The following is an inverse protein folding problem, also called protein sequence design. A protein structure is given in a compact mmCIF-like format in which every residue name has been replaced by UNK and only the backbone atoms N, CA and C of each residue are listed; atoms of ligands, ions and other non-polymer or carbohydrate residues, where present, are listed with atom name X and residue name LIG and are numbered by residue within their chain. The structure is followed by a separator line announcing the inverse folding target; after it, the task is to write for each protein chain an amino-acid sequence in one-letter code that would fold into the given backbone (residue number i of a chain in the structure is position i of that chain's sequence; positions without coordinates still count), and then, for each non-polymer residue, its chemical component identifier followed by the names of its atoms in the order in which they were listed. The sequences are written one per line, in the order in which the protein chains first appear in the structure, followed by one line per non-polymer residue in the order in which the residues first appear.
data_IF_568699923494
#
_entry.id   IF_568699923494
#
_cell.length_a   1.000
_cell.length_b   1.000
_cell.length_c   1.000
_cell.angle_alpha   90.00
_cell.angle_beta   90.00
_cell.angle_gamma   90.00
#
_symmetry.space_group_name_H-M   'P 1'
#
loop_
_entity.id
_entity.type
_entity.pdbx_description
1 polymer ?
#
# COMPACT_ATOMS: atom_id res chain seq x y z
N UNK A 1 6.16 -2.91 2.65
CA UNK A 1 5.83 -2.48 4.17
C UNK A 1 6.88 -1.58 4.92
N UNK A 2 8.03 -1.47 4.49
CA UNK A 2 9.15 -0.34 5.13
C UNK A 2 8.45 1.39 4.80
N UNK A 3 8.00 1.56 3.78
CA UNK A 3 7.59 2.87 3.76
C UNK A 3 6.57 3.63 4.87
N UNK A 4 5.31 2.28 5.00
CA UNK A 4 4.32 2.78 5.40
C UNK A 4 5.17 3.46 6.73
N UNK A 5 6.02 2.53 7.93
CA UNK A 5 6.44 2.61 8.98
C UNK A 5 7.58 4.15 9.00
N UNK A 6 7.96 4.63 8.04
CA UNK A 6 9.10 5.75 7.62
C UNK A 6 8.02 6.98 7.45
N UNK A 7 6.85 6.59 6.78
CA UNK A 7 5.82 7.82 6.63
C UNK A 7 5.32 8.28 8.14
N UNK A 8 5.02 6.92 9.00
CA UNK A 8 4.24 7.03 10.20
C UNK A 8 5.42 7.71 11.11
N UNK A 9 6.75 7.20 11.15
CA UNK A 9 7.64 7.99 12.13
C UNK A 9 7.56 9.21 11.80
N UNK A 10 7.64 10.07 10.29
CA UNK A 10 7.56 11.24 10.29
C UNK A 10 6.61 11.74 10.64
N UNK A 11 5.74 11.74 10.48
CA UNK A 11 4.16 12.31 11.09
C UNK A 11 4.96 12.52 12.56
N UNK A 12 4.87 11.42 13.29
CA UNK A 12 4.92 11.10 14.53
C UNK A 12 5.76 12.15 15.27
N UNK A 13 6.83 12.47 14.50
CA UNK A 13 7.95 13.87 14.73
C UNK A 13 7.30 14.76 14.61
N UNK A 14 6.35 15.25 14.10
CA UNK A 14 5.87 16.26 14.04
C UNK A 14 4.56 16.50 14.90
N UNK A 15 4.50 15.70 16.03
CA UNK A 15 3.64 15.90 17.34
C UNK A 15 3.93 16.50 18.22
N UNK A 16 3.88 17.90 18.94
CA UNK A 16 4.15 18.67 20.06
C UNK A 16 4.79 17.45 21.16
N UNK A 17 3.85 16.97 21.80
CA UNK A 17 4.45 16.36 23.20
C UNK A 17 4.75 14.50 22.61
N UNK A 18 5.12 14.50 21.27
CA UNK A 18 5.77 13.24 20.85
C UNK A 18 7.64 13.97 21.11
N UNK A 19 8.27 13.14 22.07
CA UNK A 19 9.57 13.81 22.63
C UNK A 19 10.53 13.10 21.57
N UNK A 20 10.61 11.74 21.22
CA UNK A 20 10.98 11.13 20.29
C UNK A 20 10.28 9.68 19.32
N UNK A 21 11.00 9.47 18.37
CA UNK A 21 10.66 8.49 17.54
C UNK A 21 11.46 7.66 17.33
N UNK A 22 11.53 6.22 17.67
CA UNK A 22 12.33 5.16 17.29
C UNK A 22 11.94 4.36 16.54
N UNK A 23 12.43 3.52 15.99
CA UNK A 23 12.35 2.23 14.61
C UNK A 23 12.70 1.09 15.92
N UNK A 24 11.69 -0.27 15.68
CA UNK A 24 12.29 -1.27 16.23
C UNK A 24 12.67 -2.01 15.58
N UNK A 25 13.45 -2.45 15.52
CA UNK A 25 14.05 -4.17 15.07
C UNK A 25 13.46 -5.07 15.66
N UNK A 26 12.48 -5.64 14.37
CA UNK A 26 11.80 -6.90 14.37
C UNK A 26 12.04 -8.30 14.17
N UNK A 27 13.59 -8.10 13.58
CA UNK A 27 14.41 -9.46 13.14
C UNK A 27 13.93 -9.97 12.41
N UNK A 28 13.80 -9.52 11.19
CA UNK A 28 13.17 -9.74 9.73
C UNK A 28 14.22 -9.43 8.83
N UNK A 29 14.78 -8.46 8.95
CA UNK A 29 16.12 -8.67 8.47
C UNK A 29 17.59 -8.15 8.43
N UNK A 30 18.71 -8.18 7.75
CA UNK A 30 19.95 -8.29 8.66
C UNK A 30 20.11 -6.81 8.66
N UNK A 31 19.63 -6.06 7.92
CA UNK A 31 20.23 -4.71 7.72
C UNK A 31 18.78 -3.56 7.46
N UNK A 32 18.96 -2.01 7.71
CA UNK A 32 18.34 -1.64 6.61
C UNK A 32 18.22 -1.05 5.58
N UNK A 33 17.26 -1.14 4.62
CA UNK A 33 18.13 -1.01 3.42
C UNK A 33 18.39 0.41 3.08
N UNK A 34 19.76 0.42 2.01
CA UNK A 34 20.79 1.42 2.06
C UNK A 34 20.24 2.21 1.27
N UNK A 35 18.65 2.73 1.18
CA UNK A 35 17.66 3.98 0.56
C UNK A 35 17.57 4.71 2.06
N UNK A 36 17.46 4.00 3.07
CA UNK A 36 17.07 4.88 4.25
C UNK A 36 18.48 5.09 5.06
N UNK A 37 18.50 6.25 5.16
CA UNK A 37 19.51 7.13 6.07
C UNK A 37 18.64 7.91 7.42
N UNK A 38 18.69 6.66 8.15
CA UNK A 38 17.79 7.07 9.66
C UNK A 38 18.41 8.41 10.23
N UNK A 39 19.97 8.65 10.54
CA UNK A 39 20.48 9.97 10.75
C UNK A 39 19.95 10.96 9.92
N UNK A 40 20.06 10.90 8.68
CA UNK A 40 18.84 11.99 7.79
C UNK A 40 17.67 12.68 8.17
N UNK A 41 17.26 11.43 8.52
CA UNK A 41 16.01 11.24 9.26
C UNK A 41 15.35 11.52 10.76
N UNK A 42 16.85 12.13 11.36
CA UNK A 42 16.42 12.32 12.67
C UNK A 42 15.80 10.96 13.55
N UNK A 43 15.84 9.83 12.96
CA UNK A 43 15.37 7.94 13.84
C UNK A 43 16.41 7.30 14.28
N UNK A 44 16.28 7.10 15.20
CA UNK A 44 17.03 6.22 16.14
C UNK A 44 16.32 4.63 16.04
N UNK A 45 17.35 3.76 16.08
CA UNK A 45 16.64 2.23 15.43
C UNK A 45 17.14 1.25 16.81
N UNK A 46 16.67 0.40 17.19
CA UNK A 46 17.30 -0.40 18.25
C UNK A 46 16.20 -1.66 18.22
N UNK A 47 16.81 -3.07 19.59
CA UNK A 47 16.33 -3.78 19.48
C UNK A 47 15.02 -3.79 20.52
N UNK A 48 13.49 -4.27 20.19
CA UNK A 48 12.56 -4.36 21.65
C UNK A 48 13.28 -4.14 22.82
N UNK A 49 13.50 -5.36 22.97
CA UNK A 49 14.92 -5.63 24.79
C UNK A 49 14.95 -4.52 25.11
N UNK A 50 16.42 -3.82 24.34
CA UNK A 50 16.85 -2.91 24.82
C UNK A 50 16.35 -1.33 24.76
N UNK A 51 14.96 -1.56 24.47
CA UNK A 51 14.04 0.07 24.51
C UNK A 51 13.25 0.03 25.24
N UNK A 52 13.28 -1.06 25.87
CA UNK A 52 11.74 -1.40 27.37
C UNK A 52 11.44 0.00 27.93
N UNK A 53 12.52 0.05 28.47
CA UNK A 53 12.41 1.65 29.37
C UNK A 53 12.61 2.75 29.08
N UNK A 54 12.57 2.97 27.68
CA UNK A 54 12.81 3.99 27.00
C UNK A 54 11.45 4.61 26.11
N UNK A 55 10.39 3.60 25.75
CA UNK A 55 9.40 3.90 25.33
C UNK A 55 7.66 4.06 26.20
N UNK A 56 7.00 4.87 25.63
CA UNK A 56 5.93 5.01 26.15
C UNK A 56 4.57 4.37 25.60
N UNK A 57 4.98 4.13 23.98
CA UNK A 57 3.95 3.36 23.17
C UNK A 57 4.94 2.49 22.03
N UNK A 58 3.98 1.12 21.57
CA UNK A 58 4.86 0.49 20.66
C UNK A 58 3.54 0.24 19.85
N UNK A 59 3.96 0.89 17.94
CA UNK A 59 2.85 0.75 17.27
C UNK A 59 3.50 -0.30 16.48
N UNK A 60 3.06 -1.95 15.97
CA UNK A 60 3.44 -2.59 15.85
C UNK A 60 2.69 -2.85 13.96
N UNK A 61 3.18 -2.48 13.23
CA UNK A 61 3.11 -2.39 11.69
C UNK A 61 3.02 -4.32 10.83
N UNK A 62 3.10 -5.06 11.38
CA UNK A 62 2.76 -6.52 10.65
C UNK A 62 2.84 -7.55 11.66
N UNK A 63 2.80 -7.40 12.74
CA UNK A 63 2.37 -8.24 13.81
C UNK A 63 3.98 -9.58 13.78
N UNK A 64 4.87 -8.82 13.80
CA UNK A 64 6.25 -9.29 13.71
C UNK A 64 7.27 -9.35 15.34
N UNK A 65 6.45 -8.45 15.96
CA UNK A 65 7.68 -8.34 17.76
C UNK A 65 6.98 -9.64 18.24
N UNK A 66 8.05 -10.11 19.33
CA UNK A 66 7.64 -11.10 20.07
C UNK A 66 6.49 -10.83 21.30
N UNK A 67 5.50 -11.96 21.19
CA UNK A 67 4.67 -12.07 22.48
C UNK A 67 4.31 -11.87 23.52
N UNK A 68 5.73 -12.45 24.14
CA UNK A 68 6.07 -12.27 25.39
C UNK A 68 6.77 -10.89 25.87
N UNK A 69 7.64 -10.29 24.98
CA UNK A 69 8.55 -9.37 25.24
C UNK A 69 6.93 -7.99 25.08
N UNK A 70 6.21 -8.10 24.16
CA UNK A 70 4.86 -7.01 23.84
C UNK A 70 3.93 -7.26 25.43
N UNK A 71 3.71 -8.34 26.02
CA UNK A 71 3.38 -8.56 27.45
C UNK A 71 3.91 -8.08 28.34
N UNK A 72 5.06 -8.08 28.38
CA UNK A 72 6.24 -7.83 29.61
C UNK A 72 6.00 -6.25 29.43
N UNK A 73 6.40 -5.28 28.20
CA UNK A 73 6.01 -4.21 27.44
C UNK A 73 5.45 -3.36 28.32
N UNK A 74 3.92 -4.16 28.02
CA UNK A 74 2.38 -3.68 28.60
C UNK A 74 2.55 -4.06 29.89
N UNK A 75 2.70 -4.50 30.59
CA UNK A 75 3.31 -5.05 31.94
C UNK A 75 3.63 -3.64 33.39
N UNK A 76 5.04 -3.30 32.26
CA UNK A 76 5.69 -2.05 33.18
C UNK A 76 4.86 -0.97 32.65
N UNK A 77 3.59 -0.52 32.12
CA UNK A 77 3.01 0.28 31.89
C UNK A 77 2.98 0.92 30.50
N UNK A 78 3.84 0.55 29.64
CA UNK A 78 3.60 0.92 28.23
C UNK A 78 2.63 0.69 27.23
N UNK A 79 2.28 0.90 26.33
CA UNK A 79 0.83 1.03 25.21
C UNK A 79 1.18 0.05 24.02
N UNK A 80 0.56 -0.77 23.36
CA UNK A 80 0.82 -1.59 22.26
C UNK A 80 -0.13 -1.25 21.37
N UNK A 81 -0.34 -0.09 20.20
CA UNK A 81 -0.86 -0.63 19.09
C UNK A 81 -0.67 -1.66 17.70
N UNK A 82 -1.95 -2.14 17.62
CA UNK A 82 -1.63 -2.54 16.14
C UNK A 82 -2.03 -2.42 15.01
N UNK A 83 -1.32 -1.75 14.38
CA UNK A 83 -1.52 -1.03 13.00
C UNK A 83 -1.65 -2.02 12.15
N UNK A 84 -2.70 -2.24 11.19
CA UNK A 84 -2.80 -3.23 10.51
C UNK A 84 -2.76 -2.51 9.05
N UNK A 85 -1.89 -2.57 8.05
CA UNK A 85 -1.34 -1.91 7.40
C UNK A 85 -2.05 -2.69 5.66
N UNK A 86 -2.15 -4.58 5.78
CA UNK A 86 -2.35 -5.14 4.73
C UNK A 86 -4.40 -5.84 5.32
N UNK A 87 -4.86 -6.53 4.39
CA UNK A 87 -5.98 -6.54 4.42
C UNK A 87 -6.59 -7.68 5.58
N UNK A 88 -7.19 -7.36 6.57
CA UNK A 88 -7.04 -7.99 7.85
C UNK A 88 -7.93 -9.01 7.40
N UNK A 89 -8.94 -9.67 6.77
CA UNK A 89 -9.72 -11.20 6.22
C UNK A 89 -8.78 -12.08 5.69
N UNK A 90 -7.57 -11.46 4.26
CA UNK A 90 -6.88 -12.31 3.73
C UNK A 90 -5.71 -12.58 4.68
N UNK A 91 -5.07 -11.65 5.17
CA UNK A 91 -4.15 -11.93 6.22
C UNK A 91 -4.92 -13.02 7.23
N UNK A 92 -5.45 -13.46 8.02
CA UNK A 92 -6.16 -14.78 8.71
C UNK A 92 -6.52 -15.73 8.33
N UNK A 93 -7.12 -15.59 6.62
CA UNK A 93 -7.60 -16.77 5.81
C UNK A 93 -6.67 -17.55 5.22
N UNK A 94 -6.34 -16.78 4.18
CA UNK A 94 -5.32 -17.49 3.50
C UNK A 94 -3.56 -17.93 4.11
N UNK A 95 -3.50 -17.64 5.27
CA UNK A 95 -2.22 -18.91 5.67
C UNK A 95 -2.83 -20.20 6.17
N UNK A 96 -4.69 -20.02 6.70
CA UNK A 96 -5.20 -21.28 7.08
C UNK A 96 -5.27 -22.27 5.32
N UNK A 97 -6.24 -21.22 4.59
CA UNK A 97 -5.97 -21.90 2.70
C UNK A 97 -4.36 -22.53 2.11
N UNK A 98 -4.19 -21.88 2.30
CA UNK A 98 -2.36 -21.85 1.56
C UNK A 98 -1.31 -22.79 2.03
N UNK A 99 -2.25 -22.96 3.82
CA UNK A 99 -0.32 -23.81 4.53
C UNK A 99 0.58 -23.11 4.89
N UNK A 100 0.59 -21.59 4.47
CA UNK A 100 1.29 -20.48 4.97
C UNK A 100 1.41 -20.35 6.44
N UNK A 101 2.73 -19.98 6.71
CA UNK A 101 2.71 -19.50 8.13
C UNK A 101 2.25 -18.08 8.04
N UNK A 102 1.10 -17.90 9.39
CA UNK A 102 -0.09 -17.38 10.09
C UNK A 102 0.82 -16.41 10.95
N UNK A 103 0.60 -14.76 11.02
CA UNK A 103 0.87 -14.08 11.91
C UNK A 103 -0.11 -13.33 13.08
N UNK A 104 -0.90 -14.20 13.09
CA UNK A 104 -2.06 -14.15 14.51
C UNK A 104 -1.77 -14.47 15.38
N UNK A 105 -1.30 -14.62 16.85
CA UNK A 105 -0.74 -15.84 17.93
C UNK A 105 -1.13 -15.40 19.12
N UNK A 106 -1.61 -14.25 19.54
CA UNK A 106 -2.54 -14.12 20.74
C UNK A 106 -3.66 -13.04 20.46
N UNK A 107 -4.70 -13.52 21.06
CA UNK A 107 -5.62 -12.08 21.01
C UNK A 107 -5.04 -11.13 21.83
N UNK A 108 -4.91 -10.88 22.41
CA UNK A 108 -4.70 -9.32 24.10
C UNK A 108 -3.78 -8.90 23.61
N UNK A 109 -2.64 -9.09 22.66
CA UNK A 109 -1.62 -8.71 22.58
C UNK A 109 -1.64 -7.04 22.17
N UNK A 110 -2.27 -6.17 21.71
CA UNK A 110 -2.08 -5.07 22.06
C UNK A 110 -3.41 -4.43 22.38
N UNK A 111 -3.46 -2.89 22.95
CA UNK A 111 -4.41 -2.24 23.81
C UNK A 111 -4.92 -1.56 22.65
N UNK A 112 -5.27 -1.36 21.52
CA UNK A 112 -5.55 -0.92 20.34
C UNK A 112 -5.65 -1.51 18.92
N UNK A 113 -6.37 -1.54 18.05
CA UNK A 113 -5.97 -1.60 16.57
C UNK A 113 -6.17 -0.79 15.68
N UNK A 114 -5.36 -0.04 14.92
CA UNK A 114 -5.64 0.85 13.80
C UNK A 114 -5.64 0.23 12.72
N UNK A 115 -6.81 0.87 12.03
CA UNK A 115 -7.18 0.62 10.56
C UNK A 115 -7.04 1.58 9.96
N UNK A 116 -7.02 0.78 8.13
CA UNK A 116 -6.53 2.08 7.55
C UNK A 116 -8.10 2.27 6.82
N UNK A 117 -8.86 3.32 6.20
CA UNK A 117 -10.24 3.68 5.74
C UNK A 117 -10.60 2.24 4.84
N UNK A 118 -9.90 2.08 4.24
CA UNK A 118 -9.64 0.45 3.49
C UNK A 118 -10.56 -0.49 4.12
N UNK A 119 -10.11 -0.36 5.20
CA UNK A 119 -10.48 -1.93 6.02
C UNK A 119 -11.20 -1.63 7.62
N UNK A 120 -11.87 -0.13 7.21
CA UNK A 120 -13.21 -0.07 8.39
C UNK A 120 -13.97 -0.85 8.53
N UNK A 121 -14.30 -2.02 7.32
CA UNK A 121 -15.58 -2.87 7.34
C UNK A 121 -15.14 -3.95 8.27
N UNK A 122 -14.21 -4.25 8.03
CA UNK A 122 -13.47 -5.10 9.44
C UNK A 122 -13.48 -4.63 10.63
N UNK A 123 -13.58 -3.68 10.99
CA UNK A 123 -13.35 -3.38 12.45
C UNK A 123 -14.18 -4.33 13.81
N UNK A 124 -15.59 -4.53 13.37
CA UNK A 124 -15.88 -5.85 14.08
C UNK A 124 -15.17 -7.20 14.58
N UNK A 125 -15.06 -7.57 13.05
CA UNK A 125 -14.01 -8.70 13.47
C UNK A 125 -12.73 -8.51 14.31
N UNK A 126 -12.00 -7.60 13.79
CA UNK A 126 -10.93 -7.00 14.60
C UNK A 126 -11.03 -6.98 16.22
N UNK A 127 -12.19 -6.42 16.52
CA UNK A 127 -12.53 -5.94 17.86
C UNK A 127 -12.41 -7.20 18.30
N UNK A 128 -13.35 -8.20 17.85
CA UNK A 128 -13.46 -9.55 18.34
C UNK A 128 -12.48 -10.24 18.51
N UNK A 129 -11.50 -10.26 17.71
CA UNK A 129 -10.33 -10.89 17.54
C UNK A 129 -8.75 -10.61 18.28
N UNK A 130 -9.07 -9.35 18.45
CA UNK A 130 -7.87 -8.45 19.75
C UNK A 130 -8.61 -8.46 20.87
N UNK A 131 -9.89 -8.60 20.97
CA UNK A 131 -10.15 -8.07 22.18
C UNK A 131 -10.30 -7.03 23.00
N UNK A 132 -9.90 -5.61 21.70
CA UNK A 132 -9.67 -4.18 22.50
C UNK A 132 -10.24 -3.20 21.23
N UNK A 133 -10.49 -1.87 21.73
CA UNK A 133 -10.88 -0.92 20.91
C UNK A 133 -10.07 -0.73 19.23
N UNK A 134 -10.82 -0.66 18.20
CA UNK A 134 -10.80 -0.81 16.81
C UNK A 134 -10.53 1.00 15.98
N UNK A 135 -10.05 1.52 15.78
CA UNK A 135 -10.22 2.97 14.99
C UNK A 135 -9.12 2.61 14.08
N UNK A 136 -10.30 4.21 13.14
CA UNK A 136 -9.77 4.36 12.05
C UNK A 136 -8.53 5.24 12.16
N UNK A 137 -7.42 5.14 11.39
CA UNK A 137 -6.28 5.98 11.10
C UNK A 137 -6.37 6.77 9.48
N UNK A 138 -5.64 7.91 9.43
CA UNK A 138 -5.08 8.14 7.74
C UNK A 138 -4.31 7.45 6.95
N UNK A 139 -4.81 7.40 6.06
CA UNK A 139 -3.54 6.83 5.26
C UNK A 139 -2.61 8.12 4.28
N UNK A 140 -1.21 7.05 4.53
CA UNK A 140 -0.32 7.94 4.39
C UNK A 140 0.74 7.81 3.36
N UNK A 141 0.74 8.74 2.54
CA UNK A 141 1.70 8.56 1.33
C UNK A 141 2.15 10.00 1.12
N UNK A 142 3.87 9.66 0.58
CA UNK A 142 4.76 11.19 0.26
C UNK A 142 5.14 10.28 -0.92
N UNK A 143 5.52 11.07 -2.13
CA UNK A 143 6.49 10.65 -2.91
C UNK A 143 8.03 10.82 -2.56
N UNK A 144 8.69 10.72 -1.48
CA UNK A 144 9.94 10.87 -1.18
C UNK A 144 11.06 9.55 -1.70
N UNK A 145 10.17 8.33 -1.58
CA UNK A 145 10.87 7.20 -1.89
C UNK A 145 10.81 7.29 -3.22
N UNK A 146 9.92 7.03 -3.75
CA UNK A 146 9.77 7.34 -5.54
C UNK A 146 10.49 8.36 -6.04
N UNK A 147 10.48 9.44 -5.28
CA UNK A 147 11.57 10.82 -6.08
C UNK A 147 13.21 10.41 -5.90
N UNK A 148 13.13 9.56 -5.24
CA UNK A 148 14.90 9.10 -5.11
C UNK A 148 15.03 8.18 -6.00
N UNK A 149 13.89 6.80 -5.75
CA UNK A 149 14.23 6.23 -6.88
C UNK A 149 13.99 6.96 -8.97
N UNK A 150 13.27 7.57 -8.85
CA UNK A 150 13.29 8.54 -9.78
C UNK A 150 14.74 9.02 -10.20
N UNK A 151 15.44 10.04 -9.49
CA UNK A 151 16.70 10.42 -9.66
C UNK A 151 17.64 9.37 -10.25
N UNK A 152 17.46 8.25 -9.18
CA UNK A 152 18.60 7.11 -9.91
C UNK A 152 18.50 6.87 -11.33
N UNK A 153 16.67 6.24 -11.69
CA UNK A 153 16.71 5.97 -13.35
C UNK A 153 16.74 7.17 -14.37
N UNK A 154 17.41 8.69 -13.94
CA UNK A 154 17.25 9.65 -14.89
C UNK A 154 18.51 10.17 -14.80
N UNK A 155 19.50 9.20 -13.99
CA UNK A 155 20.80 10.10 -14.12
C UNK A 155 21.50 8.58 -14.65
N UNK A 156 20.47 7.63 -14.70
CA UNK A 156 20.63 6.46 -15.96
C UNK A 156 20.56 6.90 -17.21
N UNK A 157 19.58 7.92 -17.77
CA UNK A 157 19.74 8.43 -18.66
C UNK A 157 18.17 8.53 -19.09
N UNK A 158 17.36 7.60 -18.08
CA UNK A 158 15.89 8.06 -18.47
C UNK A 158 15.36 8.54 -18.04
N UNK A 159 14.20 9.18 -18.84
CA UNK A 159 12.86 10.31 -18.16
C UNK A 159 11.56 9.24 -17.53
N UNK A 160 11.47 9.89 -16.05
CA UNK A 160 10.29 9.64 -15.55
C UNK A 160 9.11 10.29 -15.86
N UNK A 161 7.66 9.61 -16.14
CA UNK A 161 6.73 9.73 -15.80
C UNK A 161 6.10 9.95 -17.76
N UNK A 162 5.16 10.23 -17.91
CA UNK A 162 4.42 9.60 -18.67
C UNK A 162 4.28 10.68 -20.00
N UNK A 163 4.86 10.64 -20.98
CA UNK A 163 5.01 11.30 -22.26
C UNK A 163 3.92 11.16 -22.95
N UNK A 164 3.43 12.53 -23.94
CA UNK A 164 1.68 12.37 -24.98
C UNK A 164 2.74 11.20 -26.30
N UNK A 165 2.40 10.19 -26.62
CA UNK A 165 2.41 9.40 -27.69
C UNK A 165 2.56 10.16 -28.87
N UNK A 166 3.42 9.35 -29.89
CA UNK A 166 3.77 10.06 -31.32
C UNK A 166 2.48 8.92 -31.99
N UNK A 167 2.53 9.09 -33.37
CA UNK A 167 1.78 8.66 -34.23
C UNK A 167 1.78 7.30 -34.97
N UNK A 168 3.33 7.26 -34.66
CA UNK A 168 4.22 5.95 -34.68
C UNK A 168 3.36 5.03 -33.88
N UNK A 169 3.37 4.98 -32.41
CA UNK A 169 2.73 4.40 -31.54
C UNK A 169 1.81 4.88 -30.94
N UNK A 170 0.21 4.67 -31.41
CA UNK A 170 -1.04 5.03 -31.05
C UNK A 170 -1.65 4.28 -30.00
N UNK A 171 -1.36 3.24 -29.68
CA UNK A 171 -1.34 2.49 -28.52
C UNK A 171 -0.47 2.48 -27.34
N UNK A 172 -0.96 1.74 -26.05
CA UNK A 172 -0.46 1.65 -24.75
C UNK A 172 0.12 0.88 -24.86
N UNK A 173 1.55 0.68 -24.12
CA UNK A 173 2.61 -0.07 -23.82
C UNK A 173 1.79 -0.49 -22.48
N UNK A 174 1.06 -1.54 -21.94
CA UNK A 174 0.42 -1.77 -20.70
C UNK A 174 0.95 -2.56 -19.58
N UNK A 175 1.45 -1.76 -18.16
CA UNK A 175 1.93 -2.65 -17.23
C UNK A 175 0.66 -3.43 -16.56
N UNK A 176 1.02 -4.65 -15.72
CA UNK A 176 -0.01 -5.26 -14.55
C UNK A 176 1.00 -5.29 -13.74
N UNK A 177 1.24 -4.77 -12.52
CA UNK A 177 1.68 -4.95 -11.09
C UNK A 177 1.26 -6.17 -10.08
N UNK A 178 0.22 -6.39 -10.22
CA UNK A 178 -0.15 -7.46 -9.53
C UNK A 178 0.81 -8.30 -8.83
N UNK A 179 1.05 -8.36 -7.11
CA UNK A 179 1.77 -9.29 -7.05
C UNK A 179 1.60 -10.61 -7.08
N UNK A 180 0.58 -11.46 -7.04
CA UNK A 180 0.02 -12.61 -7.48
C UNK A 180 0.43 -13.21 -6.54
N UNK A 181 0.28 -13.06 -4.89
CA UNK A 181 0.65 -13.68 -4.39
C UNK A 181 -0.47 -13.76 -2.79
N UNK A 182 -1.64 -13.20 -3.27
CA UNK A 182 -3.01 -13.12 -2.11
C UNK A 182 -4.16 -13.04 -3.24
N UNK A 183 -4.87 -13.23 -2.86
CA UNK A 183 -6.34 -13.30 -3.54
C UNK A 183 -7.06 -11.75 -3.54
N UNK A 184 -6.49 -10.79 -3.36
CA UNK A 184 -6.86 -9.25 -2.80
C UNK A 184 -6.06 -8.43 -4.35
N UNK A 185 -5.09 -9.15 -4.57
CA UNK A 185 -4.65 -8.78 -5.65
C UNK A 185 -4.07 -9.42 -6.68
N UNK A 186 -4.76 -9.78 -8.13
CA UNK A 186 -4.20 -10.90 -8.62
C UNK A 186 -4.36 -10.22 -9.94
N UNK A 187 -3.49 -10.34 -11.17
CA UNK A 187 -3.31 -10.19 -12.52
C UNK A 187 -4.67 -10.41 -13.42
N UNK A 188 -5.19 -11.43 -13.27
CA UNK A 188 -6.32 -12.22 -13.67
C UNK A 188 -7.53 -11.27 -14.38
N UNK A 189 -7.96 -10.40 -13.86
CA UNK A 189 -8.43 -9.16 -13.72
C UNK A 189 -8.29 -8.19 -14.67
N UNK A 190 -7.10 -7.73 -14.49
CA UNK A 190 -6.11 -6.72 -15.20
C UNK A 190 -5.96 -7.43 -17.09
N UNK A 191 -5.56 -8.70 -17.06
CA UNK A 191 -5.09 -9.62 -18.13
C UNK A 191 -6.36 -9.18 -18.95
N UNK A 192 -7.43 -9.58 -18.66
CA UNK A 192 -8.49 -9.65 -18.90
C UNK A 192 -9.34 -8.12 -19.58
N UNK A 193 -9.27 -6.99 -18.78
CA UNK A 193 -9.18 -5.70 -19.29
C UNK A 193 -8.61 -5.24 -20.45
N UNK A 194 -7.35 -5.51 -20.21
CA UNK A 194 -6.51 -5.77 -20.92
C UNK A 194 -6.48 -6.39 -22.72
N UNK A 195 -7.01 -7.67 -22.81
CA UNK A 195 -7.72 -8.46 -23.85
C UNK A 195 -9.09 -7.93 -24.64
N UNK A 196 -10.32 -7.50 -23.67
CA UNK A 196 -11.46 -6.66 -23.69
C UNK A 196 -10.86 -5.36 -24.67
N UNK A 197 -10.67 -4.70 -23.88
CA UNK A 197 -9.77 -3.38 -25.40
C UNK A 197 -9.07 -4.00 -26.52
N UNK A 198 -7.73 -4.53 -26.33
CA UNK A 198 -7.53 -4.99 -27.23
C UNK A 198 -8.02 -5.78 -28.51
N UNK A 199 -8.91 -6.62 -28.27
CA UNK A 199 -10.24 -7.05 -29.07
C UNK A 199 -11.37 -6.01 -29.80
N UNK A 200 -11.89 -4.79 -28.97
CA UNK A 200 -12.28 -4.36 -29.31
C UNK A 200 -11.48 -2.74 -30.30
N UNK A 201 -10.66 -2.75 -30.08
CA UNK A 201 -9.71 -1.53 -30.63
C UNK A 201 -8.42 -2.36 -30.72
N UNK A 202 -7.79 -3.28 -31.58
CA UNK A 202 -6.54 -3.76 -31.47
C UNK A 202 -5.26 -2.52 -31.82
N UNK A 203 -5.29 -1.56 -32.25
CA UNK A 203 -3.97 -0.84 -32.12
C UNK A 203 -3.85 0.46 -30.54
N UNK A 204 -5.51 0.14 -29.72
CA UNK A 204 -5.09 0.90 -28.19
C UNK A 204 -3.98 0.37 -27.28
N UNK A 205 -3.58 -1.29 -27.37
CA UNK A 205 -2.58 -1.72 -26.50
C UNK A 205 -1.34 -2.33 -27.52
N UNK A 206 -0.52 -1.90 -27.34
CA UNK A 206 0.61 -2.03 -28.20
C UNK A 206 1.45 -3.40 -27.88
N UNK A 207 1.35 -3.27 -26.58
CA UNK A 207 1.81 -4.66 -25.96
C UNK A 207 1.08 -4.57 -24.37
N UNK A 208 0.80 -5.91 -23.54
CA UNK A 208 0.51 -5.98 -22.27
C UNK A 208 1.62 -6.70 -21.19
N UNK A 209 2.41 -6.16 -20.15
CA UNK A 209 3.23 -6.46 -19.03
C UNK A 209 2.81 -6.93 -18.20
N UNK A 210 3.52 -8.03 -18.18
CA UNK A 210 1.99 -8.74 -16.95
C UNK A 210 3.45 -9.24 -15.75
N UNK A 211 3.50 -8.43 -14.65
CA UNK A 211 4.76 -8.65 -13.83
C UNK A 211 4.30 -9.44 -12.69
N UNK A 212 5.57 -9.68 -11.97
CA UNK A 212 5.43 -11.07 -10.68
C UNK A 212 4.57 -12.14 -11.27
N UNK A 213 4.57 -12.79 -12.32
CA UNK A 213 4.23 -13.93 -12.54
C UNK A 213 5.32 -15.70 -12.70
N UNK A 214 6.25 -14.93 -12.65
CA UNK A 214 7.08 -16.08 -12.13
C UNK A 214 7.17 -17.38 -11.48
N UNK A 215 6.23 -17.20 -10.35
CA UNK A 215 5.76 -18.28 -8.92
C UNK A 215 4.85 -18.62 -9.72
N UNK A 216 3.63 -18.43 -10.59
CA UNK A 216 2.70 -18.98 -11.10
C UNK A 216 2.66 -19.23 -12.43
N UNK A 217 3.77 -19.10 -13.07
CA UNK A 217 3.70 -19.05 -14.61
C UNK A 217 3.47 -20.81 -14.95
N UNK A 218 3.68 -21.65 -13.85
CA UNK A 218 3.03 -22.86 -14.25
C UNK A 218 2.04 -23.71 -13.71
N UNK A 219 1.04 -22.57 -13.10
CA UNK A 219 -0.25 -23.21 -12.54
C UNK A 219 -1.12 -23.25 -13.70
N UNK A 220 -1.42 -24.60 -14.06
CA UNK A 220 -2.50 -24.38 -15.00
C UNK A 220 -4.04 -23.67 -15.18
N UNK A 221 -4.36 -23.34 -14.19
CA UNK A 221 -5.20 -22.09 -14.32
C UNK A 221 -4.74 -21.14 -15.15
N UNK A 222 -3.66 -20.30 -14.73
CA UNK A 222 -2.90 -19.30 -15.25
C UNK A 222 -2.56 -19.26 -16.18
N UNK A 223 -1.98 -20.36 -16.69
CA UNK A 223 -1.87 -21.26 -17.98
C UNK A 223 -3.15 -21.03 -19.20
N UNK A 224 -4.22 -21.93 -19.05
CA UNK A 224 -5.36 -21.84 -19.25
C UNK A 224 -5.88 -20.29 -19.70
N UNK A 225 -5.87 -19.53 -18.58
CA UNK A 225 -6.20 -17.94 -18.67
C UNK A 225 -5.39 -17.43 -19.68
N UNK A 226 -3.88 -17.24 -19.87
CA UNK A 226 -3.62 -16.46 -20.31
C UNK A 226 -3.81 -16.61 -21.55
N UNK A 227 -3.54 -18.14 -22.15
CA UNK A 227 -3.97 -18.53 -23.73
C UNK A 227 -4.82 -18.66 -23.87
N UNK A 228 -6.05 -18.36 -23.11
CA UNK A 228 -7.50 -17.77 -23.71
C UNK A 228 -7.51 -16.74 -24.56
N UNK A 229 -6.64 -15.76 -23.73
CA UNK A 229 -6.41 -14.16 -24.11
C UNK A 229 -6.19 -13.71 -25.26
N UNK A 230 -6.47 -12.95 -26.83
CA UNK A 230 -6.63 -12.80 -27.79
C UNK A 230 -5.26 -11.95 -27.99
N UNK A 231 -5.13 -11.24 -26.95
CA UNK A 231 -3.18 -10.42 -27.28
C UNK A 231 -2.42 -11.33 -26.65
N UNK A 232 -2.70 -12.14 -25.98
CA UNK A 232 -1.46 -12.89 -25.54
C UNK A 232 -1.30 -13.83 -27.27
N UNK A 233 -2.52 -14.59 -27.96
CA UNK A 233 -2.42 -15.22 -29.04
C UNK A 233 -1.90 -14.63 -30.12
N UNK A 234 -1.94 -13.30 -29.77
CA UNK A 234 -1.08 -12.50 -31.09
C UNK A 234 0.08 -11.73 -30.58
N UNK A 235 0.82 -12.95 -29.83
CA UNK A 235 2.19 -12.24 -29.24
C UNK A 235 2.68 -10.93 -28.62
N UNK A 236 1.44 -10.44 -27.86
CA UNK A 236 1.66 -9.39 -27.46
C UNK A 236 1.27 -9.19 -26.21
N UNK A 237 1.61 -9.96 -25.28
CA UNK A 237 1.83 -10.08 -24.00
C UNK A 237 3.51 -10.67 -23.90
N UNK A 238 3.80 -9.92 -22.33
CA UNK A 238 5.04 -10.23 -21.73
C UNK A 238 4.89 -10.57 -20.49
N UNK A 239 5.22 -11.78 -20.09
CA UNK A 239 5.56 -12.12 -18.32
C UNK A 239 6.59 -11.63 -17.56
N UNK A 240 6.80 -11.12 -16.69
CA UNK A 240 7.41 -10.68 -15.97
C UNK A 240 7.81 -11.13 -14.62
N UNK A 241 9.63 -11.23 -14.28
CA UNK A 241 9.21 -11.82 -12.89
C UNK A 241 9.22 -10.12 -11.94
N UNK A 242 9.63 -9.47 -10.66
CA UNK A 242 9.69 -8.64 -10.30
C UNK A 242 10.59 -7.60 -10.62
N UNK A 243 9.92 -6.85 -10.74
CA UNK A 243 10.72 -4.97 -10.86
C UNK A 243 10.37 -4.12 -10.11
N UNK A 244 11.21 -2.81 -10.04
CA UNK A 244 10.75 -1.76 -9.31
C UNK A 244 9.83 -1.13 -10.05
N UNK A 245 8.69 -0.24 -9.47
CA UNK A 245 7.70 0.48 -10.33
C UNK A 245 8.66 1.81 -11.61
N UNK A 246 9.49 2.20 -10.67
CA UNK A 246 9.76 3.38 -11.26
C UNK A 246 10.72 3.26 -12.81
N UNK A 247 11.40 1.80 -12.51
CA UNK A 247 12.70 1.14 -13.48
C UNK A 247 12.06 0.79 -14.84
N UNK A 248 11.19 0.24 -14.53
CA UNK A 248 10.21 -0.44 -15.15
C UNK A 248 9.55 0.26 -16.15
N UNK A 249 8.32 1.12 -15.55
CA UNK A 249 7.72 2.04 -16.59
C UNK A 249 8.64 3.17 -17.53
N UNK A 250 9.84 3.34 -17.15
CA UNK A 250 10.43 4.36 -17.75
C UNK A 250 11.12 3.68 -19.32
N UNK A 251 10.96 2.20 -19.05
CA UNK A 251 11.62 1.36 -20.12
C UNK A 251 10.84 0.76 -20.89
N UNK A 252 9.38 0.25 -20.50
CA UNK A 252 8.61 -0.61 -20.62
C UNK A 252 7.05 -0.20 -21.11
N UNK A 253 6.69 0.38 -20.45
CA UNK A 253 5.21 0.99 -19.76
C UNK A 253 4.78 1.88 -20.23
N UNK A 254 3.47 2.66 -20.93
CA UNK A 254 2.96 4.29 -20.79
C UNK A 254 1.69 4.26 -20.01
N UNK A 255 0.94 2.60 -19.82
CA UNK A 255 -0.20 2.68 -18.65
C UNK A 255 -0.06 1.66 -17.82
N UNK A 256 -0.93 1.97 -16.40
CA UNK A 256 -1.29 0.83 -15.75
C UNK A 256 -2.78 0.32 -15.64
N UNK A 257 -3.17 -0.82 -15.94
CA UNK A 257 -4.01 -1.59 -15.36
C UNK A 257 -4.08 -2.31 -13.96
N UNK A 258 -4.99 -1.92 -13.09
CA UNK A 258 -4.79 -2.66 -12.01
C UNK A 258 -6.12 -3.00 -11.60
N UNK A 259 -6.63 -4.09 -10.54
CA UNK A 259 -7.26 -4.99 -9.85
C UNK A 259 -7.10 -5.16 -8.28
N UNK A 260 -7.82 -4.95 -7.55
CA UNK A 260 -8.05 -5.04 -6.04
C UNK A 260 -9.65 -5.43 -5.67
N UNK A 261 -9.52 -6.66 -4.81
CA UNK A 261 -10.62 -7.08 -3.55
C UNK A 261 -10.40 -6.56 -2.26
N UNK A 262 -11.65 -5.88 -2.13
CA UNK A 262 -11.18 -4.76 -0.77
C UNK A 262 -9.89 -4.65 -0.19
N UNK A 263 -8.98 -4.10 -1.04
CA UNK A 263 -7.43 -3.61 -0.45
C UNK A 263 -7.24 -2.35 -1.62
N UNK A 264 -8.13 -1.68 -1.58
CA UNK A 264 -8.47 -0.54 -2.55
C UNK A 264 -7.11 0.80 -2.31
N UNK A 265 -6.52 0.90 -1.28
CA UNK A 265 -5.90 2.06 -1.30
C UNK A 265 -3.63 0.76 -1.36
N UNK A 266 -3.55 1.45 -2.60
CA UNK A 266 -1.83 1.03 -2.69
C UNK A 266 -1.04 2.36 -3.13
N UNK A 267 0.46 1.53 -2.65
CA UNK A 267 1.06 3.12 -3.41
C UNK A 267 1.65 2.77 -4.92
N UNK A 268 1.32 1.41 -5.84
CA UNK A 268 1.60 1.48 -6.94
C UNK A 268 0.53 2.78 -7.64
N UNK A 269 -0.89 2.75 -7.36
CA UNK A 269 -1.20 3.68 -7.93
C UNK A 269 -1.00 5.12 -7.55
N UNK A 270 -0.84 5.42 -6.48
CA UNK A 270 0.08 7.27 -6.22
C UNK A 270 1.08 7.19 -6.95
N UNK A 271 2.21 6.16 -6.84
CA UNK A 271 3.22 6.03 -7.62
C UNK A 271 2.60 6.17 -9.64
N UNK A 272 2.08 5.78 -9.51
CA UNK A 272 1.33 5.84 -11.22
C UNK A 272 0.64 7.56 -11.50
N UNK A 273 0.11 7.81 -10.80
CA UNK A 273 -0.54 8.68 -10.69
C UNK A 273 0.69 10.23 -10.53
N UNK A 274 1.40 9.90 -9.67
CA UNK A 274 2.36 11.34 -9.63
C UNK A 274 3.49 11.21 -10.95
N UNK A 275 3.88 10.28 -11.39
CA UNK A 275 3.88 10.12 -13.15
C UNK A 275 3.65 10.56 -13.72
N UNK A 276 2.31 10.57 -13.52
CA UNK A 276 0.91 11.31 -14.50
C UNK A 276 0.84 9.73 -15.42
N UNK A 277 0.83 8.30 -15.18
CA UNK A 277 0.97 7.45 -16.22
C UNK A 277 -0.83 7.51 -15.94
N UNK A 278 -1.65 7.23 -17.27
CA UNK A 278 -2.56 6.36 -17.34
C UNK A 278 -2.70 5.17 -16.55
N UNK A 279 -3.55 5.29 -15.10
CA UNK A 279 -3.96 4.09 -13.96
C UNK A 279 -5.30 4.37 -14.61
N UNK A 280 -5.61 2.91 -14.74
CA UNK A 280 -7.21 2.14 -14.87
C UNK A 280 -7.28 1.09 -13.68
N UNK A 281 -7.92 1.52 -12.45
CA UNK A 281 -8.27 1.19 -11.38
C UNK A 281 -9.62 0.81 -11.06
N UNK A 282 -10.26 0.01 -10.04
CA UNK A 282 -11.44 0.07 -8.74
C UNK A 282 -11.64 0.24 -7.69
N UNK A 283 -10.45 1.23 -7.19
CA UNK A 283 -10.96 2.03 -5.93
C UNK A 283 -11.52 2.59 -5.84
N UNK A 284 -12.89 2.57 -4.73
CA UNK A 284 -13.62 3.58 -5.04
C UNK A 284 -13.31 4.65 -4.27
N UNK A 285 -12.43 4.66 -3.80
CA UNK A 285 -12.04 6.07 -2.82
C UNK A 285 -10.69 7.11 -4.24
N UNK A 286 -10.40 6.38 -5.12
CA UNK A 286 -9.62 7.36 -6.13
C UNK A 286 -10.33 7.57 -7.30
N UNK A 287 -11.72 7.55 -7.26
CA UNK A 287 -12.87 7.36 -8.18
C UNK A 287 -12.91 8.72 -9.38
N UNK A 288 -12.31 9.93 -8.90
CA UNK A 288 -12.07 10.92 -9.05
C UNK A 288 -10.72 11.11 -9.64
N UNK A 289 -9.76 10.07 -9.28
CA UNK A 289 -8.26 10.25 -9.76
C UNK A 289 -8.29 9.29 -10.65
N UNK A 290 -7.23 9.15 -11.79
CA UNK A 290 -7.19 8.16 -12.78
C UNK A 290 -8.35 7.54 -13.83
N UNK A 291 -8.40 6.36 -14.25
CA UNK A 291 -9.75 5.90 -14.83
C UNK A 291 -10.71 4.93 -14.25
N UNK A 292 -11.31 5.03 -13.23
CA UNK A 292 -11.90 4.03 -12.41
C UNK A 292 -13.05 3.49 -13.00
N UNK A 293 -13.33 1.97 -12.86
CA UNK A 293 -14.62 1.23 -13.15
C UNK A 293 -14.68 0.11 -11.97
N UNK A 294 -16.02 -0.13 -11.62
CA UNK A 294 -16.83 -0.10 -10.40
C UNK A 294 -16.20 -1.83 -10.45
N UNK A 295 -16.19 -2.51 -9.03
CA UNK A 295 -15.90 -3.72 -9.00
C UNK A 295 -15.25 -4.66 -9.99
N UNK A 296 -15.99 -5.82 -10.46
CA UNK A 296 -15.64 -6.70 -11.39
C UNK A 296 -15.77 -6.32 -12.79
N UNK A 297 -16.30 -5.30 -12.99
CA UNK A 297 -17.00 -4.95 -14.76
C UNK A 297 -15.56 -4.60 -15.11
N UNK A 298 -15.23 -5.64 -15.87
CA UNK A 298 -14.99 -5.88 -16.89
C UNK A 298 -14.36 -5.42 -18.26
N UNK A 299 -15.80 -4.96 -18.88
CA UNK A 299 -16.23 -4.28 -19.60
C UNK A 299 -16.39 -2.79 -19.74
N UNK A 300 -16.51 -2.29 -18.53
CA UNK A 300 -16.29 -0.87 -18.22
C UNK A 300 -14.94 -0.36 -17.81
N UNK A 301 -14.19 -1.49 -17.48
CA UNK A 301 -12.91 -1.50 -17.22
C UNK A 301 -12.01 -1.69 -18.71
N UNK A 302 -12.11 -2.04 -19.47
CA UNK A 302 -11.89 -2.20 -20.99
C UNK A 302 -11.83 -0.58 -21.60
N UNK A 303 -13.68 -0.38 -21.22
CA UNK A 303 -13.90 0.89 -21.86
C UNK A 303 -12.97 2.04 -21.41
N UNK A 304 -12.66 2.49 -19.88
CA UNK A 304 -11.63 3.06 -19.31
C UNK A 304 -10.70 2.93 -19.76
N UNK A 305 -9.99 1.79 -20.25
CA UNK A 305 -8.53 1.69 -21.04
C UNK A 305 -8.50 2.38 -22.15
N UNK A 306 -9.89 2.74 -23.00
CA UNK A 306 -10.19 2.89 -24.70
C UNK A 306 -9.92 4.67 -24.45
N UNK A 307 -10.85 4.98 -23.86
CA UNK A 307 -10.61 6.14 -22.97
C UNK A 307 -9.42 6.86 -22.90
N UNK A 308 -8.91 6.49 -22.08
CA UNK A 308 -7.68 6.70 -21.98
C UNK A 308 -6.69 6.68 -23.06
N UNK A 309 -6.80 5.97 -24.06
CA UNK A 309 -5.96 6.15 -25.46
C UNK A 309 -6.21 7.06 -26.11
N UNK A 310 -7.80 7.37 -26.11
CA UNK A 310 -8.28 8.21 -26.96
C UNK A 310 -8.22 9.83 -25.92
N UNK A 311 -8.16 9.79 -25.18
CA UNK A 311 -8.10 11.28 -24.20
C UNK A 311 -6.95 11.65 -23.35
N UNK A 312 -5.99 11.00 -22.67
CA UNK A 312 -5.61 11.07 -21.88
C UNK A 312 -4.39 12.54 -22.23
N UNK A 313 -3.63 12.20 -24.16
CA UNK A 313 -2.72 13.27 -24.17
C UNK A 313 -3.30 14.61 -23.43
N UNK A 314 -4.71 14.67 -24.31
CA UNK A 314 -5.67 16.16 -24.15
C UNK A 314 -5.64 16.47 -22.97
N UNK A 315 -5.96 15.54 -21.81
CA UNK A 315 -6.68 15.54 -20.71
C UNK A 315 -5.54 15.71 -19.47
N UNK A 316 -4.60 15.97 -19.81
CA UNK A 316 -3.23 15.48 -18.83
C UNK A 316 -3.01 16.43 -17.64
N UNK A 317 -3.59 17.70 -18.09
CA UNK A 317 -3.60 18.97 -17.65
C UNK A 317 -4.71 18.64 -16.16
N UNK A 318 -5.60 18.22 -16.61
CA UNK A 318 -7.20 18.24 -15.68
C UNK A 318 -6.56 16.88 -14.59
N UNK A 319 -5.90 15.71 -15.76
CA UNK A 319 -5.58 14.45 -14.57
C UNK A 319 -4.52 14.83 -14.10
N UNK A 320 -3.41 15.41 -13.99
CA UNK A 320 -2.35 16.24 -13.29
C UNK A 320 -2.81 16.64 -11.65
N UNK A 321 -3.85 17.73 -12.28
CA UNK A 321 -4.65 18.56 -11.06
C UNK A 321 -5.31 17.89 -9.83
N UNK A 322 -6.18 16.40 -10.45
CA UNK A 322 -6.66 15.58 -9.48
C UNK A 322 -5.84 14.84 -8.71
N UNK A 323 -4.69 13.92 -9.33
CA UNK A 323 -4.03 13.38 -8.46
C UNK A 323 -3.32 14.22 -7.67
N UNK A 324 -2.91 15.73 -8.15
CA UNK A 324 -2.59 16.84 -6.70
C UNK A 324 -3.15 16.67 -5.77
N UNK A 325 -4.83 16.99 -5.71
CA UNK A 325 -5.01 16.88 -4.79
C UNK A 325 -5.46 15.89 -3.62
N UNK A 326 -5.24 14.45 -4.35
CA UNK A 326 -5.53 13.06 -3.83
C UNK A 326 -3.72 13.62 -2.85
N UNK A 327 -2.88 13.50 -3.24
CA UNK A 327 -1.52 13.55 -3.01
C UNK A 327 -2.08 14.38 -1.62
N UNK A 328 -2.43 15.87 -1.69
CA UNK A 328 -2.31 16.71 -0.55
C UNK A 328 -2.94 16.11 1.02
N UNK A 329 -3.94 15.64 0.42
CA UNK A 329 -4.67 14.58 1.66
C UNK A 329 -3.70 13.51 1.91
N UNK A 330 -3.16 12.65 1.26
CA UNK A 330 -2.27 12.01 2.09
C UNK A 330 -1.20 12.32 2.55
N UNK A 331 -0.58 13.52 2.58
CA UNK A 331 1.03 14.01 2.89
C UNK A 331 0.85 13.77 4.74
N UNK A 332 2.28 12.71 4.77
CA UNK A 332 2.19 12.52 6.36
C UNK A 332 2.38 14.29 7.05
N UNK A 333 2.52 15.10 6.33
CA UNK A 333 2.62 16.62 7.03
C UNK A 333 1.20 17.45 6.97
N UNK A 334 0.51 16.42 6.37
CA UNK A 334 -0.57 17.66 6.08
C UNK A 334 -1.21 17.52 7.65
N UNK A 335 -1.86 18.71 7.77
CA UNK A 335 -2.35 19.09 9.38
C UNK A 335 -3.47 17.81 9.82
N UNK A 336 -4.55 17.66 8.86
CA UNK A 336 -5.07 16.63 9.60
C UNK A 336 -4.84 15.12 9.66
N UNK A 337 -3.87 14.64 8.67
CA UNK A 337 -3.21 13.84 9.01
C UNK A 337 -2.54 13.64 10.56
N UNK A 338 -1.87 14.86 10.92
CA UNK A 338 -0.90 14.59 12.00
C UNK A 338 -1.98 15.21 13.12
N UNK A 339 -3.04 15.81 13.41
CA UNK A 339 -4.32 15.89 14.29
C UNK A 339 -4.74 14.76 14.47
N UNK A 340 -5.09 13.86 13.07
CA UNK A 340 -5.61 12.57 13.23
C UNK A 340 -5.04 11.26 14.61
N UNK A 341 -3.49 11.79 13.97
CA UNK A 341 -2.88 10.47 15.00
C UNK A 341 -2.04 10.94 16.53
N UNK A 342 -2.24 12.44 16.39
CA UNK A 342 -2.31 13.18 17.85
C UNK A 342 -3.27 13.04 18.59
N UNK A 343 -4.91 12.93 18.10
CA UNK A 343 -5.54 12.70 19.14
C UNK A 343 -5.87 11.41 19.20
N UNK A 344 -5.64 10.59 18.27
CA UNK A 344 -5.31 8.78 19.16
C UNK A 344 -4.36 8.53 19.95
N UNK A 345 -2.75 9.17 19.76
CA UNK A 345 -2.51 8.79 20.80
C UNK A 345 -2.60 9.68 22.16
N UNK A 346 -3.47 10.77 22.13
CA UNK A 346 -3.85 11.06 23.61
C UNK A 346 -4.84 10.18 24.12
N UNK A 347 -5.22 9.77 23.82
CA UNK A 347 -6.88 9.13 23.72
C UNK A 347 -5.79 7.18 24.73
N UNK A 348 -5.22 6.93 23.56
CA UNK A 348 -4.10 5.86 24.49
C UNK A 348 -3.73 6.05 25.84
N UNK A 349 -2.87 7.45 25.84
CA UNK A 349 -1.98 7.58 27.10
C UNK A 349 -2.94 8.06 27.97
N UNK A 350 -4.10 9.02 27.77
CA UNK A 350 -5.27 9.72 28.86
C UNK A 350 -5.87 8.53 29.70
N UNK A 351 -6.14 7.71 28.87
CA UNK A 351 -7.12 6.98 29.05
C UNK A 351 -6.66 5.94 30.55
N UNK A 352 -5.38 6.07 31.01
CA UNK A 352 -4.47 5.95 32.13
C UNK A 352 -4.51 7.28 33.03
N UNK A 353 -4.64 8.21 33.12
CA UNK A 353 -4.75 9.03 33.91
C UNK A 353 -6.04 8.90 34.48
N UNK A 354 -7.14 8.50 34.35
CA UNK A 354 -8.38 8.24 34.68
C UNK A 354 -8.45 7.14 35.58
N UNK A 355 -8.18 5.98 34.97
CA UNK A 355 -7.73 4.62 35.52
C UNK A 355 -7.06 5.19 37.02
N UNK A 356 -5.74 5.65 36.53
CA UNK A 356 -4.94 5.72 37.92
C UNK A 356 -5.80 6.50 39.16
N UNK A 357 -6.55 7.36 38.89
CA UNK A 357 -7.46 8.67 39.79
C UNK A 357 -8.13 7.56 40.33
N UNK A 358 -8.67 6.62 39.92
CA UNK A 358 -9.76 5.94 40.26
C UNK A 358 -9.79 4.84 41.66
N UNK A 359 -7.95 4.20 41.00
CA UNK A 359 -7.36 3.13 41.56
C UNK A 359 -6.71 3.51 43.22
N UNK A 360 -6.82 5.18 43.43
CA UNK A 360 -5.87 5.69 44.42
C UNK A 360 -6.88 5.63 45.45
N UNK A 361 -8.40 5.79 45.12
CA UNK A 361 -9.71 6.23 45.82
C UNK A 361 -10.35 4.72 46.44
N UNK A 362 -9.79 3.98 45.99
CA UNK A 362 -10.62 2.60 47.00
C UNK A 362 -9.51 1.74 48.10
N UNK A 363 -8.48 2.51 48.12
CA UNK A 363 -7.37 1.91 48.79
C UNK A 363 -7.44 2.92 50.70
N UNK A 364 -8.29 3.65 50.98
CA UNK A 364 -8.44 4.40 51.66
C UNK A 364 -10.04 4.11 52.78
#
# INVERSE_FOLDING_TARGET
MGQNVLFLARLLQRIEFVESVTLVDAGDQPSMPPQVDLAAMGLAFGRARDLTDALDVVIEMAGALDVQWLSYFRACGGRVVFHCVGQPFAALAEPIVFTDKGHFSKPDRCDEVWLLPKDAVFAPMMRTMHRCPVFEVPYLWSPQFLAQRVAEVEAAGHRFGYAPRTAEQPGFRVAIFEPNISVVKSSSVPMLICDGAYRADPTAVASMQVLNTLHVKDHPTMLYLANSLDIVRQHKAIFHGRHDFAGFMVQFADAVVSHQWQNDQNYSYLDALYGNYPLVHNSPWLRDAGYYYPDFDIAAGAAQLLQAVRSHDRQLHDYRARSLRVFETLDPLHRANVDGYAQRLLHLVGGNAAFRADGVRSAA
#
